data_IF_280946170142
#
_entry.id   IF_280946170142
#
_cell.length_a   1.000
_cell.length_b   1.000
_cell.length_c   1.000
_cell.angle_alpha   90.00
_cell.angle_beta   90.00
_cell.angle_gamma   90.00
#
_symmetry.space_group_name_H-M   'P 1'
#
loop_
_entity.id
_entity.type
_entity.pdbx_description
1 polymer ?
#
# COMPACT_ATOMS: atom_id res chain seq x y z
N UNK A 1 23.30 -5.95 15.66
CA UNK A 1 21.82 -6.60 16.28
C UNK A 1 20.69 -6.17 15.16
N UNK A 2 20.42 -4.48 15.48
CA UNK A 2 19.56 -3.67 14.82
C UNK A 2 19.84 -3.26 13.30
N UNK A 3 20.37 -3.66 12.82
CA UNK A 3 21.36 -3.88 11.45
C UNK A 3 20.77 -4.98 10.50
N UNK A 4 21.42 -5.88 11.41
CA UNK A 4 20.55 -7.67 11.00
C UNK A 4 19.28 -7.76 10.76
N UNK A 5 18.83 -7.13 11.80
CA UNK A 5 17.52 -6.90 12.22
C UNK A 5 16.37 -6.12 10.65
N UNK A 6 16.96 -5.10 10.37
CA UNK A 6 16.40 -4.06 9.19
C UNK A 6 16.74 -4.57 7.98
N UNK A 7 17.54 -5.31 7.88
CA UNK A 7 18.20 -5.86 6.48
C UNK A 7 17.29 -7.42 6.52
N UNK A 8 16.95 -7.76 7.26
CA UNK A 8 16.41 -8.95 7.20
C UNK A 8 14.81 -9.29 8.04
N UNK A 9 14.13 -7.93 7.58
CA UNK A 9 12.53 -7.55 8.10
C UNK A 9 11.90 -8.20 7.53
N UNK A 10 12.03 -7.74 6.26
CA UNK A 10 10.97 -8.28 5.13
C UNK A 10 10.71 -10.03 4.91
N UNK A 11 12.12 -10.95 4.90
CA UNK A 11 11.88 -12.44 5.28
C UNK A 11 11.22 -12.62 6.30
N UNK A 12 11.77 -11.98 7.49
CA UNK A 12 11.63 -12.45 9.33
C UNK A 12 9.92 -12.11 9.46
N UNK A 13 9.44 -10.89 8.80
CA UNK A 13 7.85 -11.01 8.64
C UNK A 13 6.93 -11.61 8.30
N UNK A 14 7.63 -11.82 6.95
CA UNK A 14 7.18 -13.16 5.84
C UNK A 14 7.06 -14.28 6.47
N UNK A 15 8.28 -14.92 6.94
CA UNK A 15 8.25 -15.90 7.94
C UNK A 15 7.81 -16.32 9.04
N UNK A 16 7.17 -15.12 9.52
CA UNK A 16 6.52 -15.36 11.12
C UNK A 16 5.37 -15.26 11.07
N UNK A 17 4.86 -14.87 9.71
CA UNK A 17 3.52 -14.63 9.13
C UNK A 17 2.96 -15.88 8.39
N UNK A 18 3.85 -16.25 7.85
CA UNK A 18 3.71 -18.36 7.50
C UNK A 18 3.94 -19.02 8.33
N UNK A 19 4.47 -19.17 9.62
CA UNK A 19 4.75 -20.34 10.61
C UNK A 19 3.67 -19.99 11.73
N UNK A 20 2.99 -18.80 11.56
CA UNK A 20 1.62 -18.47 12.38
C UNK A 20 0.44 -18.62 11.66
N UNK A 21 0.55 -18.64 10.47
CA UNK A 21 -0.86 -19.43 9.58
C UNK A 21 -0.85 -20.87 9.04
N UNK A 22 0.61 -21.56 9.44
CA UNK A 22 0.56 -22.93 9.29
C UNK A 22 0.41 -23.75 10.68
N UNK A 23 0.73 -23.10 11.57
CA UNK A 23 0.46 -23.69 13.24
C UNK A 23 -0.83 -23.29 13.41
N UNK A 24 -1.93 -22.36 12.95
CA UNK A 24 -3.13 -22.32 13.00
C UNK A 24 -3.78 -23.12 11.89
N UNK A 25 -3.20 -23.33 10.83
CA UNK A 25 -4.01 -24.15 9.82
C UNK A 25 -3.84 -25.64 10.32
N UNK A 26 -2.95 -26.15 10.72
CA UNK A 26 -2.67 -27.02 11.72
C UNK A 26 -3.89 -27.71 12.48
N UNK A 27 -3.87 -26.25 13.57
CA UNK A 27 -4.46 -26.55 14.27
C UNK A 27 -5.87 -27.25 13.91
N UNK A 28 -6.69 -25.84 13.09
CA UNK A 28 -8.07 -26.12 12.65
C UNK A 28 -8.48 -27.31 11.79
N UNK A 29 -7.04 -28.20 11.45
CA UNK A 29 -7.37 -29.53 10.99
C UNK A 29 -7.46 -30.55 11.81
N UNK A 30 -6.84 -30.68 13.22
CA UNK A 30 -6.61 -31.12 13.93
C UNK A 30 -7.78 -31.30 14.95
N UNK A 31 -8.27 -29.95 15.41
CA UNK A 31 -9.09 -29.86 16.02
C UNK A 31 -10.45 -28.71 15.92
N UNK A 32 -11.29 -29.25 14.91
CA UNK A 32 -12.50 -28.54 14.56
C UNK A 32 -13.10 -27.67 15.93
N UNK A 33 -13.10 -26.59 16.00
CA UNK A 33 -14.04 -26.15 16.99
C UNK A 33 -15.39 -25.30 16.53
N UNK A 34 -15.62 -25.32 14.98
CA UNK A 34 -16.72 -24.72 14.92
C UNK A 34 -17.39 -25.05 13.26
N UNK A 35 -18.49 -25.68 13.12
CA UNK A 35 -18.94 -25.41 11.80
C UNK A 35 -18.37 -24.42 11.18
N UNK A 36 -18.10 -24.83 9.40
CA UNK A 36 -17.33 -24.15 8.77
C UNK A 36 -18.25 -22.79 8.25
N UNK A 37 -18.45 -21.86 7.94
CA UNK A 37 -19.45 -20.81 7.18
C UNK A 37 -18.97 -20.95 5.95
N UNK A 38 -17.37 -20.85 5.49
CA UNK A 38 -17.14 -20.45 3.81
C UNK A 38 -16.09 -22.03 4.16
N UNK A 39 -15.50 -22.51 2.80
CA UNK A 39 -14.33 -23.26 2.43
C UNK A 39 -13.12 -23.29 3.01
N UNK A 40 -12.66 -23.95 3.61
CA UNK A 40 -11.13 -23.60 4.11
C UNK A 40 -10.24 -22.80 3.30
N UNK A 41 -10.22 -23.75 1.46
CA UNK A 41 -9.12 -23.21 0.69
C UNK A 41 -9.51 -21.43 0.10
N UNK A 42 -10.78 -21.05 0.58
CA UNK A 42 -11.47 -19.82 -0.02
C UNK A 42 -10.70 -19.20 1.16
N UNK A 43 -10.41 -19.26 2.32
CA UNK A 43 -10.20 -18.68 3.68
C UNK A 43 -8.43 -18.41 3.64
N UNK A 44 -7.94 -19.61 3.32
CA UNK A 44 -6.30 -19.97 3.84
C UNK A 44 -5.92 -19.27 1.97
N UNK A 45 -6.54 -18.91 0.97
CA UNK A 45 -6.10 -18.35 -0.14
C UNK A 45 -6.16 -16.58 0.28
N UNK A 46 -7.56 -16.48 0.46
CA UNK A 46 -7.92 -15.08 0.33
C UNK A 46 -6.77 -13.66 1.36
N UNK A 47 -6.64 -14.50 2.81
CA UNK A 47 -6.02 -14.15 3.60
C UNK A 47 -4.20 -13.61 3.25
N UNK A 48 -3.50 -14.49 2.53
CA UNK A 48 -2.25 -14.62 2.48
C UNK A 48 -2.57 -13.59 1.14
N UNK A 49 -3.45 -13.76 0.28
CA UNK A 49 -3.47 -13.01 -0.91
C UNK A 49 -3.52 -11.61 -0.72
N UNK A 50 -4.26 -10.84 0.10
CA UNK A 50 -4.69 -9.60 0.57
C UNK A 50 -3.68 -9.01 1.16
N UNK A 51 -2.67 -10.30 2.06
CA UNK A 51 -1.63 -9.68 2.39
C UNK A 51 -0.32 -9.04 1.13
N UNK A 52 0.04 -10.24 0.27
CA UNK A 52 0.75 -9.97 -0.80
C UNK A 52 0.38 -8.80 -1.55
N UNK A 53 -1.18 -8.87 -2.29
CA UNK A 53 -1.30 -7.46 -2.92
C UNK A 53 -1.59 -6.22 -2.36
N UNK A 54 -1.83 -6.38 -1.22
CA UNK A 54 -1.75 -4.98 -0.26
C UNK A 54 -0.21 -4.82 -0.32
N UNK A 55 0.88 -5.44 0.29
CA UNK A 55 1.81 -5.10 0.25
C UNK A 55 2.70 -4.56 -1.31
N UNK A 56 2.37 -5.75 -2.11
CA UNK A 56 3.08 -5.41 -3.73
C UNK A 56 2.37 -4.11 -4.05
N UNK A 57 1.14 -3.68 -4.22
CA UNK A 57 0.18 -2.57 -4.30
C UNK A 57 1.13 -0.95 -3.70
N UNK A 58 0.92 -1.23 -2.52
CA UNK A 58 1.25 -0.17 -1.57
C UNK A 58 3.15 0.79 -1.93
N UNK A 59 4.14 -0.85 -2.09
CA UNK A 59 5.46 -0.61 -1.77
C UNK A 59 5.48 -1.06 -3.20
N UNK A 60 4.92 -1.15 -4.10
CA UNK A 60 5.86 -1.13 -6.07
C UNK A 60 4.91 -0.39 -6.75
N UNK A 61 3.83 -0.52 -6.90
CA UNK A 61 2.99 -0.49 -7.51
C UNK A 61 2.54 1.41 -7.58
N UNK A 62 2.44 1.71 -6.27
CA UNK A 62 2.07 3.17 -6.07
C UNK A 62 3.30 4.13 -6.38
N UNK A 63 4.62 3.96 -5.91
CA UNK A 63 5.59 4.09 -6.19
C UNK A 63 6.12 4.27 -7.95
N UNK A 64 6.32 3.26 -8.94
CA UNK A 64 6.26 3.52 -9.69
C UNK A 64 5.35 4.03 -10.63
N UNK A 65 3.70 3.95 -10.21
CA UNK A 65 3.53 4.84 -10.92
C UNK A 65 3.46 6.32 -11.05
N UNK A 66 3.33 6.21 -10.00
CA UNK A 66 3.77 8.29 -9.16
C UNK A 66 5.15 8.40 -10.34
N UNK A 67 6.19 7.77 -10.25
CA UNK A 67 7.20 7.86 -11.27
C UNK A 67 7.17 8.18 -12.28
N UNK A 68 6.71 7.14 -12.96
CA UNK A 68 5.90 6.75 -14.38
C UNK A 68 4.99 8.02 -15.14
N UNK A 69 4.45 8.52 -14.17
CA UNK A 69 3.45 9.53 -14.16
C UNK A 69 3.93 11.07 -14.42
N UNK A 70 4.98 10.97 -13.30
CA UNK A 70 5.85 12.25 -13.85
C UNK A 70 7.01 12.13 -14.69
N UNK A 71 7.34 11.22 -15.22
CA UNK A 71 8.17 10.81 -16.40
C UNK A 71 7.61 11.20 -17.54
N UNK A 72 6.20 10.58 -17.72
CA UNK A 72 5.23 10.82 -18.74
C UNK A 72 4.70 12.36 -18.94
N UNK A 73 4.66 12.97 -17.46
CA UNK A 73 3.88 14.22 -17.45
C UNK A 73 4.87 15.35 -18.19
N UNK A 74 6.41 15.04 -17.84
CA UNK A 74 7.31 16.26 -18.19
C UNK A 74 7.46 15.65 -19.79
N UNK A 75 7.79 14.99 -20.34
CA UNK A 75 7.77 14.61 -21.90
C UNK A 75 6.74 15.37 -22.93
N UNK A 76 5.43 14.98 -22.24
CA UNK A 76 3.79 15.29 -22.97
C UNK A 76 3.74 16.43 -22.95
N UNK A 77 4.36 17.52 -21.54
CA UNK A 77 4.11 18.28 -21.29
C UNK A 77 2.73 18.99 -20.20
N UNK A 78 2.34 17.84 -19.66
CA UNK A 78 0.93 17.84 -18.88
C UNK A 78 1.06 18.19 -17.76
N UNK A 79 0.79 19.32 -17.24
CA UNK A 79 0.75 19.69 -15.64
C UNK A 79 0.52 20.46 -15.24
N UNK A 80 -0.38 21.11 -14.71
CA UNK A 80 -0.92 22.43 -14.50
C UNK A 80 0.26 23.94 -13.80
N UNK A 81 1.78 23.28 -13.58
CA UNK A 81 2.73 23.69 -13.39
C UNK A 81 3.82 24.52 -14.86
N UNK A 82 3.35 22.97 -15.75
CA UNK A 82 4.18 22.87 -16.67
C UNK A 82 3.75 24.10 -18.09
N UNK A 83 2.77 25.07 -17.56
CA UNK A 83 2.05 25.70 -18.81
C UNK A 83 2.76 27.03 -17.91
N UNK A 84 3.30 27.11 -16.69
CA UNK A 84 4.32 28.59 -16.07
C UNK A 84 5.46 28.44 -15.84
N UNK A 85 5.76 29.73 -16.69
CA UNK A 85 7.37 29.53 -16.65
C UNK A 85 8.27 30.18 -15.52
N UNK A 86 8.69 29.20 -14.63
CA UNK A 86 8.59 29.69 -13.37
C UNK A 86 10.28 29.17 -12.79
N UNK A 87 10.86 29.81 -11.94
CA UNK A 87 12.26 29.18 -11.10
C UNK A 87 11.97 27.77 -10.91
N UNK A 88 12.87 26.81 -10.93
CA UNK A 88 12.98 25.50 -10.63
C UNK A 88 12.71 25.05 -8.90
N UNK A 89 13.45 26.40 -8.14
CA UNK A 89 12.45 26.50 -6.66
C UNK A 89 11.12 26.29 -6.03
N UNK A 90 10.77 27.39 -7.09
CA UNK A 90 9.17 28.42 -7.06
C UNK A 90 8.23 26.86 -7.42
N UNK A 91 8.68 26.13 -8.66
CA UNK A 91 8.05 25.07 -8.89
C UNK A 91 7.97 24.17 -8.36
N UNK A 92 9.07 23.94 -7.66
CA UNK A 92 9.05 22.33 -6.80
C UNK A 92 8.10 22.77 -4.88
N UNK A 93 8.21 23.89 -4.79
CA UNK A 93 8.01 24.59 -3.20
C UNK A 93 5.78 24.16 -3.34
N UNK A 94 5.71 24.91 -4.86
CA UNK A 94 4.05 24.96 -5.74
C UNK A 94 3.87 24.05 -5.79
N UNK A 95 4.59 23.22 -6.04
CA UNK A 95 4.56 21.38 -6.22
C UNK A 95 4.21 21.19 -4.84
N UNK A 96 5.00 21.08 -4.05
CA UNK A 96 4.46 20.46 -2.41
C UNK A 96 3.23 20.63 -2.08
N UNK A 97 2.86 21.69 -2.03
CA UNK A 97 1.97 22.56 -1.25
C UNK A 97 0.37 22.31 -1.77
N UNK A 98 0.47 22.25 -3.54
CA UNK A 98 -0.47 21.58 -4.27
C UNK A 98 -0.84 20.38 -3.80
N UNK A 99 0.43 19.50 -3.65
CA UNK A 99 0.14 18.02 -3.48
C UNK A 99 -0.26 17.62 -1.92
N UNK A 100 0.33 18.54 -1.02
CA UNK A 100 -0.28 18.63 0.30
C UNK A 100 -1.95 19.05 0.39
N UNK A 101 -2.68 19.89 -0.46
CA UNK A 101 -3.42 20.48 -0.19
C UNK A 101 -4.55 19.05 -0.80
N UNK A 102 -4.20 19.06 -2.13
CA UNK A 102 -4.97 17.91 -2.88
C UNK A 102 -5.20 16.39 -1.88
N UNK A 103 -3.98 15.94 -0.91
CA UNK A 103 -3.87 14.93 0.17
C UNK A 103 -4.89 15.00 0.99
N UNK A 104 -4.88 16.45 1.74
CA UNK A 104 -5.88 17.24 2.51
C UNK A 104 -7.10 16.87 2.17
N UNK A 105 -7.41 17.15 0.94
CA UNK A 105 -8.63 17.83 0.36
C UNK A 105 -9.40 15.57 0.39
N UNK A 106 -8.31 15.08 -0.15
CA UNK A 106 -9.15 14.00 -0.18
C UNK A 106 -9.00 13.21 1.67
N UNK A 107 -8.25 13.54 2.88
CA UNK A 107 -8.65 13.40 3.73
C UNK A 107 -10.43 13.63 4.32
N UNK A 108 -10.37 15.16 3.77
CA UNK A 108 -11.37 15.68 3.98
C UNK A 108 -12.81 15.13 3.43
N UNK A 109 -12.55 14.84 2.31
CA UNK A 109 -13.86 14.24 1.37
C UNK A 109 -13.97 12.45 1.94
N UNK A 110 -13.22 11.98 2.50
CA UNK A 110 -13.67 10.50 3.22
C UNK A 110 -13.93 10.53 4.37
N UNK A 111 -13.95 11.75 5.16
CA UNK A 111 -14.78 11.82 6.52
C UNK A 111 -16.37 12.41 6.30
N UNK A 112 -16.16 13.53 5.34
CA UNK A 112 -17.56 13.93 4.48
C UNK A 112 -18.40 12.71 4.16
N UNK A 113 -17.80 11.76 3.64
CA UNK A 113 -18.92 11.20 2.21
C UNK A 113 -19.43 9.93 3.68
N UNK A 114 -19.01 10.04 4.76
CA UNK A 114 -18.97 8.87 6.34
C UNK A 114 -18.53 7.64 6.33
N UNK A 115 -17.66 7.33 5.52
CA UNK A 115 -16.79 5.70 5.81
C UNK A 115 -16.22 5.63 7.29
N UNK A 116 -16.52 6.42 8.05
CA UNK A 116 -16.26 6.36 9.76
C UNK A 116 -18.07 6.44 10.47
N UNK A 117 -17.80 4.77 10.33
CA UNK A 117 -18.59 4.27 11.56
C UNK A 117 -17.74 3.27 11.63
#
# INVERSE_FOLDING_TARGET
MLELLIKYEAPLRFGLFASVFAVMAAWEIAAPRRALSMPKAKRWLANPGILIINGVLVRAVFPAAAVGMAMLAGQRGIGLLHFVDLPPLLEIVLAVIALDLAIYLQHVMFHATGFET
#
